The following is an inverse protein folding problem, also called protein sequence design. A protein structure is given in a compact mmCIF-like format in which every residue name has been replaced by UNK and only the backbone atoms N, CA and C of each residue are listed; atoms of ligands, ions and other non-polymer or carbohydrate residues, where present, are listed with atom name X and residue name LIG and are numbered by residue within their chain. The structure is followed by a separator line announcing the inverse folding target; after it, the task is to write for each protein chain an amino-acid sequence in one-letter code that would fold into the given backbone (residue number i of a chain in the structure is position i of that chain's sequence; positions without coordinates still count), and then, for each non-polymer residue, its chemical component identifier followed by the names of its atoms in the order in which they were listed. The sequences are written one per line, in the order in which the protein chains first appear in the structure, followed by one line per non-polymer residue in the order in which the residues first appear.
data_IF_330319365935
#
_entry.id   IF_330319365935
#
_cell.length_a   1.000
_cell.length_b   1.000
_cell.length_c   1.000
_cell.angle_alpha   90.00
_cell.angle_beta   90.00
_cell.angle_gamma   90.00
#
_symmetry.space_group_name_H-M   'P 1'
#
loop_
_entity.id
_entity.type
_entity.pdbx_description
1 polymer ?
#
# COMPACT_ATOMS: atom_id res chain seq x y z
N UNK A 1 14.54 7.70 -4.72
CA UNK A 1 13.09 7.78 -4.65
C UNK A 1 12.34 6.75 -6.29
N UNK A 2 11.80 5.81 -6.17
CA UNK A 2 11.42 5.06 -7.45
C UNK A 2 9.83 4.61 -6.98
N UNK A 3 9.20 5.43 -7.73
CA UNK A 3 7.69 4.85 -7.45
C UNK A 3 7.15 3.58 -8.05
N UNK A 4 7.96 3.12 -8.73
CA UNK A 4 7.99 1.43 -9.24
C UNK A 4 8.23 0.64 -7.93
N UNK A 5 9.16 0.76 -7.07
CA UNK A 5 9.30 -0.21 -6.28
C UNK A 5 7.90 -0.31 -4.78
N UNK A 6 7.33 0.78 -4.84
CA UNK A 6 5.99 0.64 -4.12
C UNK A 6 5.19 0.54 -4.99
N UNK A 7 4.79 0.71 -5.83
CA UNK A 7 4.10 0.44 -7.62
C UNK A 7 4.07 -1.82 -6.76
N UNK A 8 5.13 -2.42 -7.12
CA UNK A 8 5.72 -3.41 -6.93
C UNK A 8 4.98 -4.40 -5.94
N UNK A 9 5.34 -3.64 -4.56
CA UNK A 9 4.84 -3.92 -3.59
C UNK A 9 3.18 -3.91 -3.55
N UNK A 10 2.65 -3.09 -3.54
CA UNK A 10 1.53 -3.01 -4.02
C UNK A 10 0.53 -3.84 -4.85
N UNK A 11 1.31 -4.16 -5.82
CA UNK A 11 1.26 -5.44 -6.84
C UNK A 11 1.10 -6.81 -6.41
N UNK A 12 1.80 -7.26 -5.41
CA UNK A 12 2.31 -8.28 -4.86
C UNK A 12 1.26 -8.38 -3.72
N UNK A 13 1.08 -7.59 -2.70
CA UNK A 13 0.20 -7.21 -1.91
C UNK A 13 -1.24 -7.91 -2.34
N UNK A 14 -1.68 -7.28 -3.48
CA UNK A 14 -2.72 -7.63 -4.15
C UNK A 14 -2.81 -8.96 -5.19
N UNK A 15 -2.29 -9.49 -5.56
CA UNK A 15 -2.00 -10.53 -6.08
C UNK A 15 -1.41 -12.08 -5.41
N UNK A 16 -1.51 -11.90 -4.23
CA UNK A 16 -0.78 -12.44 -3.55
C UNK A 16 -1.38 -12.27 -1.85
N UNK A 17 -2.78 -13.22 -1.48
CA UNK A 17 -3.38 -12.89 -0.10
C UNK A 17 -2.20 -13.00 1.17
N UNK A 18 -1.87 -14.04 1.16
CA UNK A 18 -0.46 -14.30 2.22
C UNK A 18 0.02 -12.75 2.12
N UNK A 19 0.20 -12.37 1.36
CA UNK A 19 1.33 -10.91 1.58
C UNK A 19 0.23 -10.62 2.38
N UNK A 20 -1.13 -9.68 1.90
CA UNK A 20 -1.98 -9.26 2.09
C UNK A 20 -1.93 -9.69 4.14
N UNK A 21 -2.23 -10.91 4.38
CA UNK A 21 -2.12 -11.36 5.43
C UNK A 21 -0.72 -10.88 6.58
N UNK A 22 0.14 -11.18 5.85
CA UNK A 22 1.53 -10.86 6.39
C UNK A 22 1.74 -9.81 6.48
N UNK A 23 1.36 -8.50 5.97
CA UNK A 23 0.94 -7.11 5.68
C UNK A 23 0.37 -6.82 7.08
N UNK A 24 -0.80 -6.89 7.34
CA UNK A 24 -1.29 -7.05 8.21
C UNK A 24 -0.98 -7.40 9.39
N UNK A 25 -0.01 -8.29 9.73
CA UNK A 25 0.42 -8.59 10.92
C UNK A 25 1.90 -8.18 11.46
N UNK A 26 2.80 -8.35 10.00
CA UNK A 26 4.28 -7.57 10.27
C UNK A 26 4.96 -7.13 8.83
N UNK A 27 4.02 -5.92 8.51
CA UNK A 27 4.40 -5.29 7.99
C UNK A 27 6.20 -5.01 8.12
N UNK A 28 6.18 -4.31 8.92
CA UNK A 28 8.16 -4.23 8.45
C UNK A 28 8.81 -5.56 8.15
N UNK A 29 8.58 -6.21 8.78
CA UNK A 29 9.27 -8.02 8.38
C UNK A 29 9.20 -7.81 6.69
N UNK A 30 7.72 -7.85 6.10
CA UNK A 30 7.35 -7.74 4.82
C UNK A 30 8.08 -6.85 3.67
N UNK A 31 8.59 -5.50 4.47
CA UNK A 31 9.01 -4.17 3.86
C UNK A 31 10.21 -4.31 3.50
N UNK A 32 10.71 -5.37 4.17
CA UNK A 32 12.33 -5.56 4.39
C UNK A 32 12.68 -6.53 3.14
N UNK A 33 12.05 -7.06 2.23
CA UNK A 33 12.32 -8.03 1.56
C UNK A 33 12.29 -6.83 -0.08
N UNK A 34 11.95 -5.79 0.15
CA UNK A 34 11.81 -4.73 -0.83
C UNK A 34 12.92 -3.49 -0.75
N UNK A 35 13.46 -3.34 -1.73
CA UNK A 35 14.42 -2.42 -2.05
C UNK A 35 14.05 -0.85 -1.53
N UNK A 36 13.56 -0.85 -1.02
CA UNK A 36 12.58 0.91 -0.18
C UNK A 36 13.37 1.60 0.66
N UNK A 37 13.21 2.61 0.30
CA UNK A 37 14.00 3.69 1.05
C UNK A 37 13.43 3.82 2.79
N UNK A 38 14.01 4.10 3.65
CA UNK A 38 13.11 4.44 5.07
C UNK A 38 11.95 5.38 4.87
N UNK A 39 11.81 6.15 4.22
CA UNK A 39 10.78 7.09 4.06
C UNK A 39 9.36 6.15 3.03
N UNK A 40 9.89 5.46 2.05
CA UNK A 40 9.17 4.59 1.24
C UNK A 40 8.21 3.34 2.16
N UNK A 41 9.12 3.11 3.09
CA UNK A 41 9.10 2.06 4.07
C UNK A 41 7.85 2.50 4.90
N UNK A 42 7.81 3.51 5.45
CA UNK A 42 6.96 4.30 6.35
C UNK A 42 5.34 4.73 5.82
N UNK A 43 5.28 5.21 4.27
CA UNK A 43 4.31 5.67 3.46
C UNK A 43 3.80 4.06 3.14
N UNK A 44 4.51 3.25 2.91
CA UNK A 44 3.65 2.04 2.75
C UNK A 44 3.00 1.32 3.90
N UNK A 45 3.80 1.60 4.87
CA UNK A 45 3.30 0.61 6.26
C UNK A 45 2.65 1.55 6.69
N UNK A 46 2.39 2.91 7.23
CA UNK A 46 1.16 3.83 7.05
C UNK A 46 -0.20 3.61 6.35
N UNK A 47 0.08 2.71 5.06
CA UNK A 47 -0.98 3.27 4.20
C UNK A 47 -1.35 4.36 3.55
N UNK A 48 -0.02 5.55 3.43
CA UNK A 48 -1.23 6.73 3.16
C UNK A 48 -1.03 6.96 1.46
N UNK A 49 -2.07 6.15 0.86
CA UNK A 49 -2.72 6.12 -0.09
C UNK A 49 -2.65 7.57 -0.81
N UNK A 50 -2.86 8.78 -0.32
CA UNK A 50 -2.68 9.92 -0.89
C UNK A 50 -1.80 10.33 -0.95
N UNK A 51 -0.36 10.34 -0.18
CA UNK A 51 0.46 10.70 -0.53
C UNK A 51 1.30 9.86 -1.57
N UNK A 52 1.06 8.51 -1.52
CA UNK A 52 1.40 7.62 -2.57
C UNK A 52 0.94 7.85 -4.28
N UNK A 53 -0.53 8.20 -4.08
CA UNK A 53 -0.99 8.48 -5.15
C UNK A 53 -0.35 9.73 -5.46
N UNK A 54 -0.11 10.80 -5.08
CA UNK A 54 0.56 12.59 -5.61
C UNK A 54 2.19 12.27 -5.72
N UNK A 55 2.28 10.53 -5.63
CA UNK A 55 3.88 10.38 -5.67
C UNK A 55 3.62 9.90 -7.36
N UNK A 56 2.57 9.66 -8.32
CA UNK A 56 2.24 9.50 -9.16
C UNK A 56 1.73 7.46 -9.15
N UNK A 57 1.93 6.90 -8.07
CA UNK A 57 1.29 5.59 -8.16
C UNK A 57 0.00 5.67 -9.18
N UNK A 58 -0.26 4.15 -9.58
CA UNK A 58 -1.59 4.08 -9.95
C UNK A 58 -2.89 4.04 -8.90
N UNK A 59 -3.84 4.58 -8.99
CA UNK A 59 -4.89 4.55 -8.10
C UNK A 59 -5.89 3.53 -8.27
N UNK A 60 -5.61 2.83 -9.20
CA UNK A 60 -6.61 0.86 -9.75
C UNK A 60 -5.58 0.05 -8.56
N UNK A 61 -4.44 0.34 -8.68
CA UNK A 61 -3.15 -0.48 -7.64
C UNK A 61 -3.69 0.17 -6.58
N UNK A 62 -3.47 1.12 -6.03
CA UNK A 62 -3.80 1.38 -4.55
C UNK A 62 -5.11 0.83 -4.30
N UNK A 63 -6.05 1.21 -4.89
CA UNK A 63 -7.57 0.09 -4.51
C UNK A 63 -7.70 -0.79 -4.47
N UNK A 64 -6.82 -1.96 -5.33
CA UNK A 64 -7.22 -2.97 -4.95
C UNK A 64 -6.18 -3.53 -4.09
N UNK A 65 -5.21 -3.16 -4.22
CA UNK A 65 -3.81 -3.10 -2.67
C UNK A 65 -5.08 -2.96 -1.05
N UNK A 66 -5.61 -1.78 -1.35
CA UNK A 66 -6.58 -1.70 0.07
C UNK A 66 -7.58 -2.81 0.23
N UNK A 67 -8.29 -2.86 -1.35
CA UNK A 67 -9.63 -4.18 -0.40
C UNK A 67 -8.71 -5.60 0.11
N UNK A 68 -7.03 -5.56 -0.52
CA UNK A 68 -6.71 -7.00 -0.27
C UNK A 68 -6.39 -6.66 1.00
N UNK A 69 -5.77 -5.82 1.63
CA UNK A 69 -5.73 -5.64 3.20
C UNK A 69 -7.04 -5.08 3.86
N UNK A 70 -7.67 -4.12 3.73
CA UNK A 70 -8.52 -3.84 4.49
C UNK A 70 -9.97 -4.64 4.28
N UNK A 71 -10.08 -5.19 2.93
CA UNK A 71 -11.28 -5.96 2.38
C UNK A 71 -12.56 -4.79 2.11
N UNK A 72 -13.25 -5.18 1.79
CA UNK A 72 -14.67 -4.36 0.85
C UNK A 72 -15.07 -3.55 2.05
N UNK A 73 -15.15 -3.75 3.38
CA UNK A 73 -15.60 -2.81 4.35
C UNK A 73 -14.60 -1.77 4.73
N UNK A 74 -13.75 -1.45 3.97
CA UNK A 74 -12.21 -0.37 4.33
C UNK A 74 -12.98 0.73 3.13
N UNK A 75 -13.57 0.79 2.31
CA UNK A 75 -13.63 1.26 1.26
C UNK A 75 -14.04 2.86 1.96
N UNK A 76 -15.30 2.77 2.59
CA UNK A 76 -15.18 4.58 3.53
C UNK A 76 -13.78 5.27 3.71
N UNK A 77 -13.23 4.61 4.20
CA UNK A 77 -11.49 4.71 4.82
C UNK A 77 -10.49 5.62 3.90
N UNK A 78 -10.68 4.29 2.82
CA UNK A 78 -10.28 4.62 1.49
C UNK A 78 -10.61 6.18 0.43
N UNK A 79 -11.66 6.08 0.27
CA UNK A 79 -12.55 7.71 0.43
C UNK A 79 -11.59 8.59 0.99
N UNK A 80 -11.81 8.45 2.39
CA UNK A 80 -11.73 9.52 3.37
C UNK A 80 -10.10 9.82 3.29
N UNK A 81 -9.67 8.81 2.91
CA UNK A 81 -7.80 9.23 2.94
C UNK A 81 -7.25 9.73 1.75
N UNK A 82 -8.05 9.62 0.11
CA UNK A 82 -7.79 9.98 -0.82
C UNK A 82 -8.41 11.60 -0.92
N UNK A 83 -9.07 11.67 -0.39
CA UNK A 83 -9.70 13.01 -0.20
C UNK A 83 -9.53 14.30 0.64
N UNK A 84 -8.54 13.79 1.37
CA UNK A 84 -7.48 14.10 2.64
C UNK A 84 -7.89 14.90 3.47
N UNK A 85 -9.35 13.94 3.86
CA UNK A 85 -9.94 14.01 5.20
C UNK A 85 -9.47 13.76 6.41
#
# INVERSE_FOLDING_TARGET
MSINTIERVLWDIHHDPHLADLFRQTPDVLLERYGLEPAEKDLVKTLDVLAIANRGASQMLLFNAWLAIKGPGGIPEYLGQMAGA
#
